data_IF_325281014455
#
_entry.id   IF_325281014455
#
_cell.length_a   1.000
_cell.length_b   1.000
_cell.length_c   1.000
_cell.angle_alpha   90.00
_cell.angle_beta   90.00
_cell.angle_gamma   90.00
#
_symmetry.space_group_name_H-M   'P 1'
#
loop_
_entity.id
_entity.type
_entity.pdbx_description
1 polymer ?
#
# COMPACT_ATOMS: atom_id res chain seq x y z
N UNK A 1 -0.86 -39.59 4.84
CA UNK A 1 -0.87 -40.25 3.42
C UNK A 1 -0.68 -41.37 3.62
N UNK A 2 -1.33 -42.19 2.93
CA UNK A 2 -2.20 -43.35 2.67
C UNK A 2 -1.61 -44.08 1.53
N UNK A 3 -0.94 -45.20 1.69
CA UNK A 3 0.36 -46.08 0.98
C UNK A 3 -0.67 -47.75 0.29
N UNK A 4 -0.89 -47.94 -1.19
CA UNK A 4 -1.85 -48.88 -1.58
C UNK A 4 -1.18 -49.72 -1.94
N UNK A 5 0.27 -49.65 -1.63
CA UNK A 5 1.01 -50.92 -1.50
C UNK A 5 0.85 -51.97 -0.43
N UNK A 6 0.50 -51.55 0.43
CA UNK A 6 0.55 -52.53 2.05
C UNK A 6 -0.91 -51.83 2.86
N UNK A 7 -1.29 -50.90 2.45
CA UNK A 7 -3.16 -50.33 3.10
C UNK A 7 -2.25 -49.53 4.40
N UNK A 8 -1.02 -49.12 4.50
CA UNK A 8 -0.79 -48.46 5.50
C UNK A 8 -0.65 -46.62 5.79
N UNK A 9 -1.01 -46.21 7.04
CA UNK A 9 -1.65 -44.81 7.05
C UNK A 9 0.07 -44.20 7.80
N UNK A 10 0.19 -42.77 7.58
CA UNK A 10 1.18 -42.04 8.18
C UNK A 10 0.66 -40.44 7.99
N UNK A 11 0.39 -39.81 9.37
CA UNK A 11 0.18 -39.08 9.61
C UNK A 11 1.26 -37.69 9.88
N UNK A 12 1.74 -36.24 8.58
CA UNK A 12 2.74 -35.80 9.15
C UNK A 12 1.92 -34.49 9.26
N UNK A 13 2.73 -33.80 10.31
CA UNK A 13 2.10 -32.14 10.58
C UNK A 13 2.83 -31.39 9.55
N UNK A 14 2.07 -30.28 8.73
CA UNK A 14 3.08 -29.23 8.30
C UNK A 14 3.90 -28.44 8.63
N UNK A 15 5.11 -27.99 8.25
CA UNK A 15 5.40 -27.26 8.80
C UNK A 15 5.78 -25.67 9.11
N UNK A 16 5.72 -25.06 10.25
CA UNK A 16 5.32 -23.80 9.98
C UNK A 16 6.59 -23.18 10.79
N UNK A 17 6.85 -22.27 10.50
CA UNK A 17 8.01 -21.30 10.71
C UNK A 17 7.60 -20.57 12.25
N UNK A 18 8.39 -20.69 13.52
CA UNK A 18 8.01 -20.21 14.77
C UNK A 18 6.94 -20.66 15.18
N UNK A 19 6.71 -21.56 14.87
CA UNK A 19 5.21 -22.40 15.85
C UNK A 19 5.78 -22.78 17.47
N UNK A 20 7.16 -22.73 18.08
CA UNK A 20 7.81 -23.28 19.14
C UNK A 20 7.31 -24.69 19.41
N UNK A 21 7.36 -25.24 18.89
CA UNK A 21 7.08 -26.73 19.50
C UNK A 21 7.63 -27.87 18.39
N UNK A 22 7.82 -29.16 18.45
CA UNK A 22 8.20 -30.24 17.48
C UNK A 22 7.33 -30.56 16.85
N UNK A 23 7.75 -30.08 15.51
CA UNK A 23 6.85 -30.45 14.22
C UNK A 23 7.27 -31.77 13.36
N UNK A 24 6.83 -31.98 12.75
CA UNK A 24 6.70 -33.71 11.49
C UNK A 24 6.25 -34.78 11.47
N UNK A 25 6.82 -35.47 11.72
CA UNK A 25 5.84 -36.93 11.80
C UNK A 25 5.05 -37.13 12.83
N UNK A 26 3.64 -36.97 13.06
CA UNK A 26 2.77 -37.01 14.04
C UNK A 26 2.61 -38.76 14.31
N UNK A 27 2.28 -39.29 13.43
CA UNK A 27 1.77 -41.15 13.46
C UNK A 27 3.04 -41.55 12.53
N UNK A 28 3.77 -42.77 12.85
CA UNK A 28 4.45 -43.65 11.77
C UNK A 28 3.84 -44.37 11.15
N UNK A 29 4.61 -44.85 9.72
CA UNK A 29 3.79 -45.60 8.82
C UNK A 29 3.94 -46.73 9.46
N UNK A 30 2.31 -47.41 9.71
CA UNK A 30 1.75 -48.77 10.56
C UNK A 30 0.24 -48.74 9.46
N UNK A 31 -0.14 -49.88 10.11
CA UNK A 31 -1.75 -50.23 9.65
C UNK A 31 -2.13 -49.60 10.83
N UNK A 32 -3.56 -48.98 10.98
CA UNK A 32 -4.53 -48.45 11.91
C UNK A 32 -5.52 -49.26 11.61
N UNK A 33 -5.72 -49.68 12.65
CA UNK A 33 -7.50 -49.93 13.06
C UNK A 33 -7.80 -49.11 13.51
N UNK A 34 -9.26 -49.05 12.66
CA UNK A 34 -10.25 -48.24 12.89
C UNK A 34 -11.42 -48.61 13.86
N UNK A 35 -11.35 -50.11 14.55
CA UNK A 35 -13.09 -50.29 15.41
C UNK A 35 -12.15 -51.43 15.94
N UNK A 36 -12.60 -51.52 17.06
CA UNK A 36 -12.68 -52.54 18.58
C UNK A 36 -12.41 -54.18 17.63
N UNK A 37 -13.12 -54.22 16.66
CA UNK A 37 -13.25 -55.24 15.85
C UNK A 37 -11.88 -55.55 15.22
N UNK A 38 -10.75 -54.70 15.11
CA UNK A 38 -9.57 -55.04 14.82
C UNK A 38 -9.39 -54.97 13.00
N UNK A 39 -11.14 -54.55 12.09
CA UNK A 39 -10.74 -53.45 10.93
C UNK A 39 -9.52 -52.62 10.72
N UNK A 40 -9.47 -52.54 9.43
CA UNK A 40 -8.25 -51.36 9.38
C UNK A 40 -8.72 -50.65 8.15
N UNK A 41 -8.19 -49.61 8.05
CA UNK A 41 -8.74 -48.46 7.32
C UNK A 41 -8.37 -48.93 6.17
N UNK A 42 -9.62 -48.45 5.16
CA UNK A 42 -9.21 -48.98 3.51
C UNK A 42 -9.30 -47.66 3.08
N UNK A 43 -8.48 -47.16 1.82
CA UNK A 43 -8.59 -45.55 1.06
C UNK A 43 -10.16 -45.66 0.50
N UNK A 44 -11.42 -46.66 0.99
CA UNK A 44 -12.01 -46.44 0.60
C UNK A 44 -13.08 -45.62 1.73
N UNK A 45 -12.44 -45.51 2.65
CA UNK A 45 -12.84 -44.73 4.11
C UNK A 45 -12.48 -43.39 4.15
N UNK A 46 -11.88 -43.28 3.18
CA UNK A 46 -11.17 -41.69 2.95
C UNK A 46 -11.90 -40.88 1.86
N UNK A 47 -13.01 -39.31 2.10
CA UNK A 47 -13.31 -38.73 0.81
C UNK A 47 -13.14 -37.49 2.10
N UNK A 48 -13.17 -36.18 1.07
CA UNK A 48 -13.48 -35.09 1.28
C UNK A 48 -14.60 -34.71 2.34
N UNK A 49 -14.57 -34.02 3.45
CA UNK A 49 -16.08 -33.87 4.49
C UNK A 49 -15.86 -35.04 5.77
N UNK A 50 -15.19 -36.10 5.39
CA UNK A 50 -15.21 -37.25 6.14
C UNK A 50 -14.28 -36.65 7.50
N UNK A 51 -14.89 -37.62 8.79
CA UNK A 51 -13.83 -37.20 10.09
C UNK A 51 -13.30 -38.52 10.27
N UNK A 52 -12.13 -38.90 10.63
CA UNK A 52 -11.20 -39.80 10.89
C UNK A 52 -10.62 -40.17 12.19
N UNK A 53 -11.01 -41.18 13.32
CA UNK A 53 -10.35 -41.04 14.40
C UNK A 53 -8.97 -42.25 14.74
N UNK A 54 -7.90 -41.50 14.67
CA UNK A 54 -6.75 -42.65 14.59
C UNK A 54 -6.28 -42.52 16.34
N UNK A 55 -5.34 -43.25 16.79
CA UNK A 55 -5.11 -42.71 18.47
C UNK A 55 -5.93 -42.21 19.12
N UNK A 56 -7.43 -42.10 19.21
CA UNK A 56 -8.48 -40.85 19.95
C UNK A 56 -8.23 -39.49 19.45
N UNK A 57 -7.47 -39.07 18.18
CA UNK A 57 -7.75 -38.20 17.67
C UNK A 57 -8.39 -37.77 16.55
N UNK A 58 -9.47 -36.61 16.62
CA UNK A 58 -10.47 -36.64 14.96
C UNK A 58 -9.72 -35.95 14.29
N UNK A 59 -9.60 -36.01 12.74
CA UNK A 59 -8.80 -35.80 11.92
C UNK A 59 -10.04 -35.71 10.36
N UNK A 60 -10.42 -34.24 10.48
CA UNK A 60 -11.67 -33.77 9.51
C UNK A 60 -10.71 -33.68 8.42
N UNK A 61 -10.79 -34.35 7.15
CA UNK A 61 -10.81 -34.01 5.85
C UNK A 61 -11.23 -32.91 4.83
N UNK A 62 -9.87 -32.18 4.90
CA UNK A 62 -10.33 -30.48 3.95
C UNK A 62 -10.19 -30.46 2.46
N UNK A 63 -9.33 -31.46 2.20
CA UNK A 63 -8.77 -31.95 0.51
C UNK A 63 -7.94 -32.50 1.06
N UNK A 64 -7.86 -32.94 -0.73
CA UNK A 64 -6.72 -33.91 -1.39
C UNK A 64 -6.38 -33.83 -2.68
N UNK A 65 -4.74 -34.55 -2.74
CA UNK A 65 -4.20 -34.11 -4.22
C UNK A 65 -4.64 -34.51 -5.39
N UNK A 66 -4.29 -33.85 -6.56
CA UNK A 66 -5.07 -34.66 -7.82
C UNK A 66 -4.94 -35.65 -7.90
N UNK A 67 -3.60 -36.34 -7.64
CA UNK A 67 -3.42 -37.79 -8.19
C UNK A 67 -4.53 -38.30 -7.53
N UNK A 68 -4.55 -38.17 -6.06
CA UNK A 68 -5.81 -38.92 -4.88
C UNK A 68 -7.07 -38.61 -5.74
N UNK A 69 -7.75 -37.15 -6.50
CA UNK A 69 -9.10 -37.22 -6.95
C UNK A 69 -9.02 -38.14 -8.02
N UNK A 70 -8.33 -37.95 -8.69
CA UNK A 70 -8.24 -38.87 -9.79
C UNK A 70 -8.19 -40.30 -9.65
N UNK A 71 -7.72 -40.94 -8.82
CA UNK A 71 -7.61 -42.45 -8.60
C UNK A 71 -8.85 -42.06 -8.30
N UNK A 72 -9.90 -41.57 -6.96
CA UNK A 72 -10.63 -42.07 -6.24
C UNK A 72 -12.15 -41.98 -7.08
N UNK A 73 -11.95 -41.23 -8.38
CA UNK A 73 -12.81 -41.10 -9.59
C UNK A 73 -13.18 -41.99 -10.29
N UNK A 74 -11.38 -42.75 -10.97
CA UNK A 74 -11.54 -43.81 -11.65
C UNK A 74 -11.92 -45.12 -10.91
N UNK A 75 -12.09 -45.15 -9.92
CA UNK A 75 -12.50 -46.00 -9.02
C UNK A 75 -14.30 -46.13 -9.01
N UNK A 76 -14.78 -44.90 -8.83
CA UNK A 76 -16.30 -44.65 -8.82
C UNK A 76 -17.14 -44.20 -7.83
N UNK A 77 -15.43 -43.28 -7.03
CA UNK A 77 -16.24 -42.53 -6.02
C UNK A 77 -15.62 -40.95 -6.35
N UNK A 78 -16.94 -40.08 -5.78
CA UNK A 78 -16.82 -39.15 -6.20
C UNK A 78 -16.49 -38.29 -5.09
N UNK A 79 -15.27 -37.49 -5.44
CA UNK A 79 -14.48 -36.56 -4.55
C UNK A 79 -14.97 -35.36 -4.81
N UNK A 80 -15.38 -34.84 -3.31
CA UNK A 80 -15.95 -33.74 -3.17
C UNK A 80 -15.27 -32.23 -3.40
N UNK A 81 -15.91 -30.89 -3.28
CA UNK A 81 -14.87 -29.82 -3.33
C UNK A 81 -14.40 -29.79 -2.12
N UNK A 82 -13.06 -29.03 -2.08
CA UNK A 82 -12.03 -28.38 -0.75
C UNK A 82 -12.85 -27.59 -0.25
N UNK A 83 -12.74 -28.00 0.82
CA UNK A 83 -13.22 -27.31 2.65
C UNK A 83 -12.24 -26.27 2.58
N UNK A 84 -12.88 -25.19 3.60
CA UNK A 84 -11.66 -24.31 3.79
C UNK A 84 -11.30 -24.70 5.45
N UNK A 85 -10.14 -25.11 5.49
CA UNK A 85 -9.65 -25.33 7.80
C UNK A 85 -9.86 -23.96 8.19
N UNK A 86 -10.67 -24.45 9.56
CA UNK A 86 -10.62 -23.41 10.54
C UNK A 86 -9.92 -22.47 10.43
N UNK A 87 -9.95 -20.92 10.91
CA UNK A 87 -8.95 -19.60 11.31
C UNK A 87 -8.36 -19.85 12.38
N UNK A 88 -7.30 -19.93 12.71
CA UNK A 88 -6.42 -20.15 13.56
C UNK A 88 -6.34 -18.30 14.07
N UNK A 89 -6.57 -18.16 15.11
CA UNK A 89 -6.79 -16.70 15.53
C UNK A 89 -5.25 -16.23 16.01
N UNK A 90 -4.59 -17.51 16.46
CA UNK A 90 -2.51 -16.92 16.66
C UNK A 90 -2.36 -16.36 15.48
N UNK A 91 -2.56 -17.51 14.29
CA UNK A 91 -2.33 -16.71 12.61
C UNK A 91 -2.69 -15.67 12.41
N UNK A 92 -4.24 -15.50 12.63
CA UNK A 92 -4.47 -14.52 12.01
C UNK A 92 -4.13 -13.00 12.54
N UNK A 93 -3.82 -13.02 13.91
CA UNK A 93 -3.25 -11.33 14.85
C UNK A 93 -1.79 -11.62 14.49
N UNK A 94 -0.53 -12.50 14.56
CA UNK A 94 0.25 -12.57 13.62
C UNK A 94 0.39 -11.40 12.33
N UNK A 95 -0.37 -12.05 11.49
CA UNK A 95 -0.36 -11.27 9.99
C UNK A 95 -0.71 -9.90 10.03
N UNK A 96 -1.73 -9.59 11.00
CA UNK A 96 -2.48 -8.44 11.36
C UNK A 96 -1.14 -7.23 12.05
N UNK A 97 -0.31 -8.07 12.67
CA UNK A 97 0.69 -7.05 13.46
C UNK A 97 1.93 -6.96 12.60
N UNK A 98 2.01 -7.64 11.58
CA UNK A 98 2.95 -7.57 10.33
C UNK A 98 2.84 -6.98 9.47
N UNK A 99 1.41 -6.57 9.04
CA UNK A 99 0.87 -5.71 8.35
C UNK A 99 1.82 -4.43 8.62
N UNK A 100 2.83 -3.91 8.49
CA UNK A 100 3.43 -2.75 8.92
C UNK A 100 2.47 -1.81 7.97
N UNK A 101 1.43 -0.74 8.40
CA UNK A 101 1.21 0.57 8.27
C UNK A 101 2.20 0.65 7.07
N UNK A 102 1.71 0.93 6.10
CA UNK A 102 2.68 1.49 4.95
C UNK A 102 2.22 2.86 4.75
N UNK A 103 2.89 3.32 5.89
CA UNK A 103 3.27 5.28 5.85
C UNK A 103 3.74 5.34 4.47
N UNK A 104 3.21 5.42 3.75
CA UNK A 104 3.30 6.22 2.30
C UNK A 104 3.82 7.60 2.85
N UNK A 105 5.12 7.75 3.22
CA UNK A 105 5.37 9.08 3.66
C UNK A 105 5.64 9.79 2.38
N UNK A 106 5.16 10.87 1.88
CA UNK A 106 4.76 11.77 0.98
C UNK A 106 6.08 12.42 1.11
N UNK A 107 7.24 11.54 -0.01
CA UNK A 107 8.49 12.07 -0.43
C UNK A 107 8.07 13.92 -0.69
N UNK A 108 9.27 14.47 0.92
CA UNK A 108 9.14 15.87 0.62
C UNK A 108 9.87 16.38 -0.84
N UNK A 109 9.04 17.01 -1.37
CA UNK A 109 9.29 17.68 -2.87
C UNK A 109 10.98 17.84 -2.63
N UNK A 110 11.42 17.54 -3.48
CA UNK A 110 13.06 17.62 -3.10
C UNK A 110 13.65 18.93 -3.67
N UNK A 111 13.98 20.09 -2.72
CA UNK A 111 14.46 21.21 -3.36
C UNK A 111 15.45 21.09 -4.13
N UNK A 112 16.36 20.60 -4.07
CA UNK A 112 17.37 19.96 -4.65
C UNK A 112 17.27 19.70 -6.08
N UNK A 113 16.29 18.84 -6.55
CA UNK A 113 15.65 18.09 -7.55
C UNK A 113 14.68 19.25 -8.54
N UNK A 114 13.92 20.34 -7.67
CA UNK A 114 13.56 21.32 -8.33
C UNK A 114 14.44 22.61 -8.85
N UNK A 115 15.57 22.96 -8.74
CA UNK A 115 16.64 23.96 -8.59
C UNK A 115 17.23 23.05 -9.68
N UNK A 116 17.63 21.50 -9.86
CA UNK A 116 18.27 21.00 -10.96
C UNK A 116 17.48 21.29 -12.54
N UNK A 117 16.12 20.96 -11.92
CA UNK A 117 15.45 21.19 -13.27
C UNK A 117 15.04 22.28 -13.91
N UNK A 118 14.55 23.17 -13.46
CA UNK A 118 14.00 24.63 -13.76
C UNK A 118 15.15 25.89 -13.36
N UNK A 119 16.64 25.83 -12.99
CA UNK A 119 17.20 26.31 -12.79
C UNK A 119 16.91 27.44 -14.05
N UNK A 120 17.07 28.66 -13.58
CA UNK A 120 17.09 29.88 -14.99
C UNK A 120 15.45 29.67 -15.84
N UNK A 121 14.70 28.88 -15.44
CA UNK A 121 13.65 29.06 -16.25
C UNK A 121 12.80 29.95 -15.77
N UNK A 122 12.39 31.17 -16.45
CA UNK A 122 11.27 32.24 -15.51
C UNK A 122 10.22 32.00 -16.69
N UNK A 123 8.71 32.18 -16.29
CA UNK A 123 7.75 32.60 -16.94
C UNK A 123 7.71 33.87 -17.00
N UNK A 124 7.72 34.65 -18.26
CA UNK A 124 7.78 36.01 -18.46
C UNK A 124 6.07 36.53 -19.32
N UNK A 125 5.48 37.31 -17.99
CA UNK A 125 4.06 37.31 -18.56
C UNK A 125 4.20 39.26 -18.52
N UNK A 126 3.65 40.16 -19.61
CA UNK A 126 2.96 41.06 -20.09
C UNK A 126 2.00 41.28 -19.24
N UNK A 127 1.46 42.34 -18.18
CA UNK A 127 0.27 42.84 -18.12
C UNK A 127 0.13 44.33 -18.35
N UNK A 128 -0.99 44.53 -18.61
CA UNK A 128 -1.66 46.26 -18.02
C UNK A 128 -2.36 46.93 -17.05
N UNK A 129 -1.98 47.37 -16.43
CA UNK A 129 -2.97 48.30 -14.91
C UNK A 129 -2.50 49.47 -15.02
N UNK A 130 -4.19 50.02 -15.18
CA UNK A 130 -4.17 51.78 -15.04
C UNK A 130 -3.78 52.35 -15.79
N UNK A 131 -3.42 51.93 -17.51
CA UNK A 131 -2.92 52.22 -18.62
C UNK A 131 -1.46 51.87 -18.66
N UNK A 132 -0.60 51.49 -17.18
CA UNK A 132 0.58 50.59 -17.24
C UNK A 132 1.07 49.57 -17.69
N UNK A 133 2.35 49.53 -18.35
CA UNK A 133 2.61 48.14 -18.84
C UNK A 133 3.45 47.39 -17.21
N UNK A 134 3.34 46.39 -17.03
CA UNK A 134 3.93 45.61 -16.15
C UNK A 134 4.66 44.16 -17.07
N UNK A 135 5.43 44.06 -16.27
CA UNK A 135 5.82 42.50 -16.65
C UNK A 135 6.76 41.43 -15.31
N UNK A 136 5.42 40.74 -15.14
CA UNK A 136 5.62 39.68 -14.44
C UNK A 136 6.28 38.56 -14.67
N UNK A 137 7.41 38.39 -13.45
CA UNK A 137 8.24 37.25 -13.63
C UNK A 137 7.79 35.97 -12.50
N UNK A 138 7.51 35.07 -13.33
CA UNK A 138 7.37 33.47 -12.23
C UNK A 138 8.60 32.86 -12.64
N UNK A 139 9.30 32.29 -10.84
CA UNK A 139 10.17 31.88 -11.10
C UNK A 139 9.93 30.13 -10.79
N UNK A 140 10.30 29.03 -11.41
CA UNK A 140 9.84 27.75 -11.40
C UNK A 140 10.56 26.98 -10.68
N UNK A 141 11.80 27.69 -10.26
CA UNK A 141 12.90 26.82 -9.02
C UNK A 141 12.06 27.04 -7.17
N UNK A 142 11.32 28.17 -6.93
CA UNK A 142 11.10 28.15 -5.88
C UNK A 142 9.67 28.64 -5.73
N UNK A 143 8.88 28.86 -6.96
CA UNK A 143 7.81 28.99 -7.35
C UNK A 143 7.27 30.53 -6.53
N UNK A 144 8.11 31.57 -6.87
CA UNK A 144 8.06 32.74 -6.31
C UNK A 144 7.54 34.10 -7.61
N UNK A 145 7.09 35.17 -7.20
CA UNK A 145 6.99 36.03 -8.38
C UNK A 145 7.68 37.35 -8.17
N UNK A 146 7.95 37.62 -8.91
CA UNK A 146 8.81 39.62 -9.10
C UNK A 146 8.15 40.02 -10.15
N UNK A 147 7.30 41.21 -9.94
CA UNK A 147 6.82 42.15 -10.61
C UNK A 147 7.64 43.61 -10.94
N UNK A 148 7.93 44.23 -12.20
CA UNK A 148 8.42 45.06 -12.68
C UNK A 148 7.74 45.87 -13.73
N UNK A 149 7.43 47.01 -13.49
CA UNK A 149 6.78 48.19 -13.85
C UNK A 149 7.51 49.00 -15.35
N UNK A 150 7.36 49.13 -16.29
CA UNK A 150 7.62 48.94 -17.81
C UNK A 150 7.82 50.77 -17.34
N UNK A 151 8.83 51.23 -17.28
CA UNK A 151 8.93 52.77 -17.39
C UNK A 151 8.50 53.24 -19.08
N UNK A 152 8.06 54.45 -19.27
CA UNK A 152 7.55 54.90 -20.47
C UNK A 152 8.50 56.38 -20.03
N UNK A 153 8.75 56.78 -21.47
CA UNK A 153 9.40 58.03 -21.66
C UNK A 153 8.61 58.63 -21.34
N UNK A 154 9.47 60.08 -20.77
CA UNK A 154 8.47 60.98 -19.57
C UNK A 154 6.93 60.90 -19.31
N UNK A 155 7.33 59.65 -18.20
CA UNK A 155 6.56 59.38 -17.44
C UNK A 155 5.97 60.58 -16.07
N UNK A 156 6.91 60.59 -15.83
CA UNK A 156 7.43 61.52 -14.45
C UNK A 156 7.53 60.67 -13.16
N UNK A 157 7.39 59.87 -13.09
CA UNK A 157 7.51 58.49 -12.50
C UNK A 157 8.72 57.91 -11.95
N UNK A 158 8.98 58.20 -10.97
CA UNK A 158 10.95 57.88 -10.57
C UNK A 158 11.04 56.23 -10.77
N UNK A 159 11.77 55.75 -10.76
CA UNK A 159 12.66 54.66 -12.20
C UNK A 159 12.38 53.60 -10.72
N UNK A 160 11.95 53.12 -10.42
CA UNK A 160 12.11 51.93 -9.52
C UNK A 160 12.51 50.58 -10.33
N UNK A 161 12.99 49.79 -9.51
CA UNK A 161 13.73 48.07 -10.71
C UNK A 161 12.91 47.72 -10.21
N UNK A 162 12.26 47.03 -9.25
CA UNK A 162 10.96 46.03 -8.86
C UNK A 162 9.76 47.11 -8.20
N UNK A 163 8.49 46.93 -8.90
CA UNK A 163 7.16 46.85 -7.77
C UNK A 163 7.12 45.98 -6.67
N UNK A 164 7.58 44.72 -6.96
CA UNK A 164 7.17 43.55 -5.68
C UNK A 164 8.76 42.68 -6.13
N UNK A 165 9.60 43.06 -5.28
CA UNK A 165 10.37 41.96 -4.94
C UNK A 165 9.81 40.05 -4.85
N UNK A 166 11.13 39.39 -5.33
CA UNK A 166 10.67 38.08 -5.51
C UNK A 166 10.20 37.69 -4.01
N UNK A 167 8.73 37.11 -4.00
CA UNK A 167 8.17 35.98 -2.85
C UNK A 167 7.06 35.48 -3.14
N UNK A 168 7.03 34.49 -2.35
CA UNK A 168 5.70 33.90 -2.74
C UNK A 168 4.30 34.87 -2.13
N UNK A 169 3.72 34.98 -3.22
CA UNK A 169 2.50 35.68 -3.42
C UNK A 169 1.40 34.50 -3.01
N UNK A 170 0.61 34.70 -1.89
CA UNK A 170 -0.52 33.91 -1.63
C UNK A 170 -1.90 34.67 -2.49
N UNK A 171 -2.83 33.37 -2.87
CA UNK A 171 -3.81 33.77 -3.41
C UNK A 171 -4.83 34.78 -3.11
N UNK A 172 -5.04 34.25 -1.81
CA UNK A 172 -5.98 34.96 -0.65
C UNK A 172 -5.36 35.91 0.17
N UNK A 173 -5.18 37.09 0.01
CA UNK A 173 -4.18 38.03 0.49
C UNK A 173 -5.32 38.69 1.97
N UNK A 174 -6.53 38.27 1.62
CA UNK A 174 -7.43 38.53 2.83
C UNK A 174 -7.49 38.28 3.82
N UNK A 175 -7.38 36.90 3.82
CA UNK A 175 -7.38 35.33 5.03
C UNK A 175 -6.08 34.78 5.30
N UNK A 176 -5.22 35.40 5.65
CA UNK A 176 -4.27 35.14 6.08
C UNK A 176 -3.95 34.79 7.59
N UNK A 177 -4.09 33.71 7.88
CA UNK A 177 -3.49 33.40 9.34
C UNK A 177 -2.56 34.66 10.18
N UNK A 178 -3.17 34.58 11.31
CA UNK A 178 -2.35 35.30 11.99
C UNK A 178 -0.94 35.13 12.73
N UNK A 179 -0.10 35.57 11.77
CA UNK A 179 1.55 35.33 11.84
C UNK A 179 2.01 35.21 13.37
N UNK A 180 1.81 34.41 14.27
CA UNK A 180 2.85 34.54 15.26
C UNK A 180 2.58 32.91 16.43
N UNK A 181 4.19 32.78 16.85
CA UNK A 181 4.93 32.91 16.26
C UNK A 181 5.70 31.64 15.00
N UNK A 182 7.12 31.57 14.62
CA UNK A 182 7.55 30.66 13.60
C UNK A 182 7.88 29.02 14.32
N UNK A 183 8.19 28.70 15.39
CA UNK A 183 8.58 27.98 16.36
C UNK A 183 7.88 26.57 16.42
N UNK A 184 6.33 26.39 16.21
CA UNK A 184 5.73 25.35 15.72
C UNK A 184 5.36 24.96 15.03
N UNK A 185 5.48 23.91 13.52
CA UNK A 185 5.23 23.41 12.57
C UNK A 185 5.02 22.07 12.81
N UNK A 186 3.65 21.66 13.87
CA UNK A 186 3.36 20.22 13.59
C UNK A 186 2.29 20.22 12.45
N UNK A 187 2.42 19.00 11.62
CA UNK A 187 2.23 18.65 10.13
C UNK A 187 0.40 18.03 10.77
N UNK A 188 -0.54 19.07 10.74
CA UNK A 188 -1.96 18.93 10.96
C UNK A 188 -2.69 19.58 10.51
N UNK A 189 -2.58 21.49 10.83
CA UNK A 189 -3.30 22.17 10.97
C UNK A 189 -4.15 23.28 9.54
N UNK A 190 -5.28 23.21 9.67
CA UNK A 190 -6.36 23.44 8.51
C UNK A 190 -5.98 25.04 7.89
N UNK A 191 -5.05 25.16 8.04
CA UNK A 191 -4.43 26.63 7.66
C UNK A 191 -3.22 27.15 6.09
N UNK A 192 -3.39 25.84 5.05
CA UNK A 192 -2.71 26.10 3.97
C UNK A 192 -3.17 27.27 3.00
N UNK A 193 -2.34 28.28 3.52
CA UNK A 193 -1.72 29.60 2.80
C UNK A 193 -2.00 29.05 1.51
N UNK A 194 -2.81 29.07 0.53
CA UNK A 194 -2.56 28.52 -1.00
C UNK A 194 -1.76 29.95 -1.76
N UNK A 195 -1.01 29.59 -2.36
CA UNK A 195 -0.08 30.36 -3.25
C UNK A 195 -0.40 30.08 -4.62
N UNK A 196 -0.06 31.37 -5.49
CA UNK A 196 -0.12 30.97 -6.89
C UNK A 196 0.98 30.07 -7.37
N UNK A 197 0.15 29.22 -8.41
CA UNK A 197 1.42 27.85 -9.35
C UNK A 197 1.07 28.60 -11.00
N UNK A 198 2.06 28.09 -11.57
CA UNK A 198 2.22 27.97 -13.00
C UNK A 198 1.02 27.92 -13.85
N UNK A 199 0.31 27.20 -13.14
CA UNK A 199 -1.42 26.70 -13.70
C UNK A 199 -2.26 27.95 -13.52
N UNK A 200 -2.09 28.93 -12.48
CA UNK A 200 -2.79 30.00 -12.44
C UNK A 200 -2.67 31.55 -13.60
N UNK A 201 -1.97 30.92 -14.51
CA UNK A 201 -0.97 32.49 -15.04
C UNK A 201 -1.80 31.81 -16.91
N UNK A 202 -2.81 31.61 -16.75
CA UNK A 202 -3.73 31.31 -18.33
C UNK A 202 -4.05 32.50 -18.61
N UNK A 203 -3.47 32.95 -20.29
CA UNK A 203 -3.84 33.89 -20.76
C UNK A 203 -4.99 33.38 -21.44
N UNK A 204 -6.15 33.75 -21.35
CA UNK A 204 -7.79 34.25 -22.24
C UNK A 204 -7.22 34.40 -23.83
N UNK A 205 -7.33 33.56 -24.81
CA UNK A 205 -7.57 34.50 -26.38
C UNK A 205 -8.71 34.87 -26.30
#
# INVERSE_FOLDING_TARGET
MYYLEDDTICVIEPTIDNAGFQQGKLVRRNKIVKNINGDTFHWKDFNIGIDICIYGVVYHIIDCDLFTREYLNSQGIDVGDKEEPPIDPYTELRKNKQKTPTCVTKIPDDVRRRFLEYDKMVLLFTATWNNDIYRIMYFLTDDTIAIREVQKPNSGKDPVPMLLKRMKVPKDWKNLPSTYPAAYMEYGDPEIVEYYTPKDFLVSL
#
